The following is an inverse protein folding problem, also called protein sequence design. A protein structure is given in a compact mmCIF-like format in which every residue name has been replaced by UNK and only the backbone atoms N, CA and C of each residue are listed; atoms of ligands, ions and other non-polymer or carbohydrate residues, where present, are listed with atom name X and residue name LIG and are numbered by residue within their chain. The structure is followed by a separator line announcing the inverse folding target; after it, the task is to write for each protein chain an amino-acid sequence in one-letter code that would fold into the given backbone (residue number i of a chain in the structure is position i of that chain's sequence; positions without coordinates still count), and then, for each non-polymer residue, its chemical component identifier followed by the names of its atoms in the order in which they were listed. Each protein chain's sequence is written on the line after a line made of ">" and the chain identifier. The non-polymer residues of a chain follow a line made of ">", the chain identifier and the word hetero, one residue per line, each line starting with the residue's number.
data_IF_928891458759
#
_entry.id   IF_928891458759
#
_cell.length_a   1.000
_cell.length_b   1.000
_cell.length_c   1.000
_cell.angle_alpha   90.00
_cell.angle_beta   90.00
_cell.angle_gamma   90.00
#
_symmetry.space_group_name_H-M   'P 1'
#
loop_
_entity.id
_entity.type
_entity.pdbx_description
1 polymer ?
#
# COMPACT_ATOMS: atom_id res chain seq x y z
N UNK A 1 13.43 -28.79 -60.58
CA UNK A 1 12.68 -28.23 -59.18
C UNK A 1 13.75 -26.66 -59.24
N UNK A 2 13.86 -25.74 -59.27
CA UNK A 2 13.93 -24.54 -58.92
C UNK A 2 12.55 -23.92 -59.27
N UNK A 3 12.22 -23.37 -58.15
CA UNK A 3 10.91 -22.31 -57.67
C UNK A 3 11.55 -20.78 -58.49
N UNK A 4 10.56 -20.44 -59.31
CA UNK A 4 10.09 -18.91 -59.60
C UNK A 4 10.06 -17.95 -59.08
N UNK A 5 10.61 -16.86 -58.74
CA UNK A 5 10.61 -15.58 -57.51
C UNK A 5 9.59 -14.78 -58.85
N UNK A 6 8.74 -14.44 -58.15
CA UNK A 6 7.65 -13.68 -58.64
C UNK A 6 7.66 -12.25 -58.10
N UNK A 7 8.31 -11.52 -58.74
CA UNK A 7 8.15 -9.85 -58.32
C UNK A 7 6.84 -9.31 -59.19
N UNK A 8 6.20 -9.09 -58.21
CA UNK A 8 4.85 -8.24 -58.46
C UNK A 8 4.80 -6.56 -58.11
N UNK A 9 4.88 -5.72 -59.03
CA UNK A 9 5.43 -4.04 -59.38
C UNK A 9 3.74 -3.96 -59.06
N UNK A 10 3.53 -3.21 -58.29
CA UNK A 10 2.05 -2.25 -58.30
C UNK A 10 2.36 -1.34 -57.79
N UNK A 11 2.41 -0.08 -59.54
CA UNK A 11 2.54 1.36 -59.39
C UNK A 11 0.78 1.78 -58.86
N UNK A 12 0.83 3.23 -58.48
CA UNK A 12 -0.52 3.75 -58.74
C UNK A 12 -0.66 4.97 -57.88
N UNK A 13 -0.54 6.20 -58.04
CA UNK A 13 -0.82 7.26 -57.70
C UNK A 13 -1.73 7.85 -56.04
N UNK A 14 -1.16 9.12 -55.48
CA UNK A 14 -1.48 10.28 -55.74
C UNK A 14 -2.14 10.75 -54.54
N UNK A 15 -2.36 11.41 -53.80
CA UNK A 15 -3.30 12.22 -53.40
C UNK A 15 -3.53 13.17 -51.78
N UNK A 16 -2.74 13.96 -51.91
CA UNK A 16 -2.81 15.00 -50.96
C UNK A 16 -3.83 15.22 -50.83
N UNK A 17 -4.29 15.05 -48.83
CA UNK A 17 -5.44 15.55 -48.35
C UNK A 17 -4.78 16.05 -47.22
N UNK A 18 -6.04 17.13 -47.13
CA UNK A 18 -5.75 18.76 -45.87
C UNK A 18 -5.48 18.53 -44.22
N UNK A 19 -4.26 19.02 -44.05
CA UNK A 19 -3.53 19.06 -42.97
C UNK A 19 -4.43 19.85 -41.29
N UNK A 20 -5.44 19.48 -41.56
CA UNK A 20 -6.72 19.98 -40.16
C UNK A 20 -7.56 19.04 -39.61
N UNK A 21 -7.09 17.63 -39.52
CA UNK A 21 -8.01 16.98 -37.95
C UNK A 21 -6.68 15.98 -37.41
N UNK A 22 -5.57 16.50 -36.92
CA UNK A 22 -4.87 16.08 -35.57
C UNK A 22 -5.05 17.04 -34.44
N UNK A 23 -6.10 17.75 -34.06
CA UNK A 23 -6.06 18.32 -32.46
C UNK A 23 -7.27 17.25 -31.87
N UNK A 24 -6.44 16.87 -31.16
CA UNK A 24 -7.37 15.75 -30.05
C UNK A 24 -6.80 14.44 -30.23
N UNK A 25 -6.33 13.96 -29.41
CA UNK A 25 -6.51 12.64 -28.89
C UNK A 25 -5.33 12.45 -27.58
N UNK A 26 -4.98 13.78 -27.07
CA UNK A 26 -4.27 13.33 -25.73
C UNK A 26 -5.30 13.16 -24.87
N UNK A 27 -5.56 12.05 -24.66
CA UNK A 27 -6.44 11.70 -24.16
C UNK A 27 -5.31 11.07 -22.63
N UNK A 28 -5.84 12.34 -21.94
CA UNK A 28 -5.58 12.37 -20.29
C UNK A 28 -5.25 10.97 -19.20
N UNK A 29 -4.41 10.14 -19.11
CA UNK A 29 -3.71 9.40 -17.89
C UNK A 29 -4.93 10.38 -16.68
N UNK A 30 -6.10 9.76 -16.81
CA UNK A 30 -6.82 10.64 -16.11
C UNK A 30 -6.45 9.97 -14.40
N UNK A 31 -5.88 10.49 -13.69
CA UNK A 31 -6.31 10.45 -12.36
C UNK A 31 -7.93 9.56 -12.07
N UNK A 32 -8.21 8.93 -12.05
CA UNK A 32 -9.31 8.42 -10.99
C UNK A 32 -8.41 7.55 -9.78
N UNK A 33 -8.26 8.68 -9.05
CA UNK A 33 -8.57 8.52 -7.35
C UNK A 33 -10.24 7.22 -7.51
N UNK A 34 -10.40 6.39 -6.97
CA UNK A 34 -11.29 6.10 -6.01
C UNK A 34 -12.34 7.05 -5.50
N UNK A 35 -12.88 8.18 -5.92
CA UNK A 35 -13.47 9.37 -5.18
C UNK A 35 -15.49 8.92 -5.51
N UNK A 36 -15.58 7.99 -6.69
CA UNK A 36 -16.98 8.86 -7.36
C UNK A 36 -18.09 7.80 -7.29
N UNK A 37 -17.12 6.35 -6.82
CA UNK A 37 -19.05 5.75 -6.29
C UNK A 37 -18.71 5.03 -5.43
N UNK A 38 -18.12 5.65 -4.08
CA UNK A 38 -18.31 5.37 -2.32
C UNK A 38 -19.46 6.11 -1.72
N UNK A 39 -20.78 6.25 -1.76
CA UNK A 39 -21.54 6.63 -1.09
C UNK A 39 -21.52 6.31 0.58
N UNK A 40 -20.73 7.13 1.23
CA UNK A 40 -21.11 7.18 3.28
C UNK A 40 -22.46 7.38 3.69
N UNK A 41 -23.12 6.55 3.47
CA UNK A 41 -24.77 6.33 4.14
C UNK A 41 -24.75 5.46 5.50
N UNK A 42 -25.56 6.18 6.86
CA UNK A 42 -25.77 5.51 7.84
C UNK A 42 -24.67 3.74 7.98
N UNK A 43 -23.55 4.37 8.28
CA UNK A 43 -22.25 3.43 8.92
C UNK A 43 -22.38 2.21 7.42
N UNK A 44 -22.94 2.46 6.73
CA UNK A 44 -22.64 1.45 5.45
C UNK A 44 -21.56 2.06 4.22
N UNK A 45 -20.37 1.48 3.47
CA UNK A 45 -20.11 1.94 2.50
C UNK A 45 -20.09 0.87 1.33
N UNK A 46 -21.18 1.72 0.80
CA UNK A 46 -21.62 1.31 -0.47
C UNK A 46 -20.06 1.06 -1.34
N UNK A 47 -20.08 0.05 -1.95
CA UNK A 47 -18.75 -0.36 -2.60
C UNK A 47 -19.47 -0.92 -4.34
N UNK A 48 -18.96 0.35 -5.58
CA UNK A 48 -19.59 0.06 -6.67
C UNK A 48 -19.96 -1.19 -7.03
N UNK A 49 -20.02 -1.59 -6.54
CA UNK A 49 -21.20 -3.02 -7.36
C UNK A 49 -22.75 -2.67 -6.41
N UNK A 50 -23.82 -2.86 -7.38
CA UNK A 50 -24.83 -2.63 -7.28
C UNK A 50 -25.11 -3.87 -6.13
N UNK A 51 -25.35 -3.41 -4.87
CA UNK A 51 -25.97 -4.37 -4.22
C UNK A 51 -24.99 -5.31 -2.91
N UNK A 52 -23.80 -4.60 -3.02
CA UNK A 52 -22.50 -5.13 -2.23
C UNK A 52 -22.06 -3.45 -1.06
N UNK A 53 -22.15 -3.78 0.13
CA UNK A 53 -21.74 -2.41 1.13
C UNK A 53 -21.09 -3.26 2.17
N UNK A 54 -20.16 -2.62 2.54
CA UNK A 54 -19.33 -2.96 4.01
C UNK A 54 -20.60 -2.16 5.13
N UNK A 55 -20.56 -3.01 6.18
CA UNK A 55 -21.12 -2.34 7.24
C UNK A 55 -20.22 -2.71 8.73
N UNK A 56 -20.15 -2.08 9.45
CA UNK A 56 -19.10 -1.23 10.44
C UNK A 56 -20.23 -0.91 11.90
N UNK A 57 -19.65 -1.67 13.02
CA UNK A 57 -20.31 -1.62 14.32
C UNK A 57 -20.55 -0.40 14.63
N UNK A 58 -19.44 0.77 14.15
CA UNK A 58 -19.00 1.76 14.94
C UNK A 58 -19.53 2.83 13.91
N UNK A 59 -19.84 4.08 14.35
CA UNK A 59 -20.96 5.06 13.31
C UNK A 59 -20.08 6.13 12.49
N UNK A 60 -19.49 5.84 12.17
CA UNK A 60 -18.24 6.41 11.22
C UNK A 60 -17.34 6.10 10.16
N UNK A 61 -17.94 5.03 9.07
CA UNK A 61 -17.15 4.51 8.08
C UNK A 61 -16.46 5.56 6.91
N UNK A 62 -15.26 5.86 7.05
CA UNK A 62 -14.48 6.86 5.78
C UNK A 62 -13.26 5.99 5.15
N UNK A 63 -13.26 6.39 4.05
CA UNK A 63 -12.26 4.93 2.96
C UNK A 63 -10.50 5.47 4.08
N UNK A 64 -10.23 4.65 4.71
CA UNK A 64 -8.99 4.74 5.60
C UNK A 64 -9.27 4.05 7.05
N UNK A 65 -10.76 4.20 7.47
CA UNK A 65 -11.37 4.00 8.68
C UNK A 65 -10.87 2.64 9.14
N UNK A 66 -10.83 2.69 10.93
CA UNK A 66 -10.93 1.46 11.69
C UNK A 66 -11.72 1.13 11.98
N UNK A 67 -12.75 -0.14 11.48
CA UNK A 67 -13.91 -1.01 11.62
C UNK A 67 -13.95 -2.03 12.22
N UNK A 68 -15.01 -1.57 13.59
CA UNK A 68 -15.35 -2.76 14.56
C UNK A 68 -16.20 -4.24 13.81
N UNK A 69 -15.71 -4.99 13.65
CA UNK A 69 -16.67 -6.14 13.02
C UNK A 69 -17.24 -6.23 11.88
N UNK A 70 -16.13 -5.96 10.93
CA UNK A 70 -16.61 -5.49 10.06
C UNK A 70 -17.52 -6.25 8.61
N UNK A 71 -18.44 -6.44 8.30
CA UNK A 71 -19.24 -7.42 8.01
C UNK A 71 -19.65 -7.13 6.29
N UNK A 72 -19.42 -7.73 5.36
CA UNK A 72 -20.41 -7.77 4.11
C UNK A 72 -22.08 -7.38 4.00
N UNK A 73 -22.28 -6.92 3.19
CA UNK A 73 -24.07 -6.79 3.07
C UNK A 73 -24.01 -7.12 1.64
N UNK A 74 -24.56 -8.44 1.40
CA UNK A 74 -24.58 -8.73 -0.39
C UNK A 74 -26.17 -8.99 -0.34
N UNK A 75 -27.21 -8.16 -1.31
CA UNK A 75 -28.76 -8.57 -1.24
C UNK A 75 -29.36 -8.61 -0.20
N UNK A 76 -29.05 -7.89 0.78
CA UNK A 76 -29.28 -7.40 2.51
C UNK A 76 -29.15 -8.85 3.32
N UNK A 77 -27.97 -9.19 2.82
CA UNK A 77 -27.63 -10.89 3.59
C UNK A 77 -26.06 -10.36 4.50
N UNK A 78 -26.01 -10.84 5.61
CA UNK A 78 -24.47 -10.52 6.23
C UNK A 78 -23.79 -11.30 6.13
N UNK A 79 -22.73 -11.15 5.57
CA UNK A 79 -21.38 -11.90 5.37
C UNK A 79 -20.53 -11.54 6.15
N UNK A 80 -20.47 -12.69 7.81
CA UNK A 80 -18.87 -11.83 8.57
C UNK A 80 -17.69 -11.97 7.91
N UNK A 81 -17.12 -10.70 8.10
CA UNK A 81 -15.12 -11.32 7.68
C UNK A 81 -14.59 -11.41 8.87
N UNK A 82 -13.61 -12.45 8.46
CA UNK A 82 -12.82 -13.31 9.36
C UNK A 82 -11.78 -12.05 10.34
N UNK A 83 -12.89 -11.46 11.27
CA UNK A 83 -11.75 -10.14 12.29
C UNK A 83 -12.23 -10.95 13.48
N UNK A 84 -12.84 -12.14 13.72
CA UNK A 84 -13.13 -12.43 15.30
C UNK A 84 -12.27 -12.34 16.08
N UNK A 85 -11.14 -11.29 16.19
CA UNK A 85 -10.07 -11.15 16.62
C UNK A 85 -9.23 -9.59 16.95
N UNK A 86 -10.13 -9.08 15.93
CA UNK A 86 -9.11 -7.58 15.63
C UNK A 86 -9.58 -6.64 16.59
N UNK A 87 -9.13 -6.16 16.83
CA UNK A 87 -9.53 -4.88 17.75
C UNK A 87 -9.97 -3.53 17.18
N UNK A 88 -9.59 -4.10 15.78
CA UNK A 88 -10.26 -3.29 14.40
C UNK A 88 -10.10 -3.39 13.57
N UNK A 89 -10.52 -3.41 12.05
CA UNK A 89 -9.66 -3.31 10.70
C UNK A 89 -9.72 -2.51 9.53
N UNK A 90 -8.60 -2.51 9.05
CA UNK A 90 -8.81 -1.45 7.92
C UNK A 90 -9.09 -2.07 6.64
N UNK A 91 -9.75 -0.96 6.12
CA UNK A 91 -10.61 -1.22 4.81
C UNK A 91 -10.13 -0.47 3.98
N UNK A 92 -10.03 -1.06 2.84
CA UNK A 92 -9.38 -0.51 1.34
C UNK A 92 -9.83 -1.14 0.24
N UNK A 93 -10.55 -0.02 -0.99
CA UNK A 93 -10.77 -0.48 -1.99
C UNK A 93 -9.53 -0.07 -2.94
N UNK A 94 -9.57 -0.86 -3.87
CA UNK A 94 -8.99 -1.41 -5.30
C UNK A 94 -8.97 -1.94 -6.50
N UNK A 95 -8.25 -2.07 -7.47
CA UNK A 95 -8.22 -3.38 -8.62
C UNK A 95 -6.64 -3.94 -7.89
N UNK A 96 -6.58 -5.21 -7.32
CA UNK A 96 -5.47 -5.14 -6.52
C UNK A 96 -4.33 -6.90 -7.80
N UNK A 97 -5.81 -7.33 -7.81
CA UNK A 97 -5.74 -8.53 -8.73
C UNK A 97 -5.30 -8.19 -10.46
N UNK A 98 -5.53 -7.26 -10.75
CA UNK A 98 -5.23 -6.42 -11.67
C UNK A 98 -6.44 -7.43 -13.38
N UNK A 99 -7.77 -7.15 -12.37
CA UNK A 99 -8.86 -8.24 -13.19
C UNK A 99 -8.99 -6.48 -14.13
N UNK A 100 -9.03 -5.43 -13.05
CA UNK A 100 -9.97 -4.17 -13.41
C UNK A 100 -11.33 -4.17 -13.44
N UNK A 101 -11.48 -5.01 -11.81
CA UNK A 101 -12.87 -4.54 -11.24
C UNK A 101 -12.16 -4.21 -9.92
N UNK A 102 -13.22 -3.46 -8.82
CA UNK A 102 -12.30 -3.33 -7.38
C UNK A 102 -12.84 -4.47 -6.65
N UNK A 103 -11.39 -4.75 -5.93
CA UNK A 103 -11.62 -5.75 -4.61
C UNK A 103 -11.38 -4.58 -3.28
N UNK A 104 -11.88 -5.39 -2.56
CA UNK A 104 -12.08 -5.35 -1.05
C UNK A 104 -10.38 -5.90 -0.41
N UNK A 105 -9.47 -4.40 -0.07
CA UNK A 105 -8.48 -4.88 1.14
C UNK A 105 -9.15 -4.91 2.27
N UNK A 106 -8.51 -5.61 3.74
CA UNK A 106 -8.48 -5.33 4.68
C UNK A 106 -7.82 -5.87 5.67
N UNK A 107 -7.32 -5.26 6.69
CA UNK A 107 -6.35 -5.23 7.44
C UNK A 107 -6.41 -5.37 8.93
N UNK A 108 -6.73 -6.33 9.48
CA UNK A 108 -6.87 -6.87 11.08
C UNK A 108 -5.67 -6.23 11.44
N UNK A 109 -5.98 -5.25 12.80
CA UNK A 109 -5.08 -4.63 13.81
C UNK A 109 -5.56 -6.09 14.61
N UNK A 110 -4.96 -7.04 14.97
CA UNK A 110 -5.15 -8.33 16.33
C UNK A 110 -4.50 -7.40 17.12
N UNK A 111 -4.42 -6.28 17.53
CA UNK A 111 -4.06 -5.48 18.89
C UNK A 111 -3.19 -6.15 19.61
N UNK A 112 -1.94 -5.31 20.15
CA UNK A 112 -1.03 -5.82 21.41
C UNK A 112 0.29 -4.91 21.34
N UNK A 113 -0.42 -3.80 21.50
CA UNK A 113 0.63 -2.93 21.82
C UNK A 113 2.21 -2.60 20.85
N UNK A 114 3.08 -1.73 21.15
CA UNK A 114 4.59 -1.46 20.95
C UNK A 114 5.04 -2.83 20.98
N UNK A 115 4.73 -3.74 19.58
CA UNK A 115 5.28 -4.90 19.11
C UNK A 115 4.37 -6.12 18.80
N UNK A 116 3.29 -6.05 18.94
CA UNK A 116 2.34 -6.79 18.21
C UNK A 116 1.21 -6.26 17.17
N UNK A 117 2.06 -6.58 15.96
CA UNK A 117 1.37 -6.51 14.94
C UNK A 117 1.25 -7.81 14.23
N UNK A 118 0.38 -8.61 14.51
CA UNK A 118 0.13 -9.95 13.49
C UNK A 118 -0.78 -8.70 12.95
N UNK A 119 -0.54 -8.86 11.49
CA UNK A 119 -1.58 -8.38 10.36
C UNK A 119 -2.05 -9.50 9.36
N UNK A 120 -2.68 -10.10 9.79
CA UNK A 120 -3.43 -10.48 8.68
C UNK A 120 -4.19 -9.83 7.56
N UNK A 121 -3.81 -10.04 6.27
CA UNK A 121 -4.25 -9.36 5.44
C UNK A 121 -5.08 -10.04 4.44
N UNK A 122 -6.89 -9.31 4.40
CA UNK A 122 -7.29 -10.37 3.75
C UNK A 122 -7.76 -9.62 1.95
N UNK A 123 -7.87 -10.11 1.04
CA UNK A 123 -7.98 -9.69 -0.40
C UNK A 123 -9.58 -10.74 -0.53
N UNK A 124 -10.60 -9.71 -1.20
CA UNK A 124 -11.86 -9.78 -2.07
C UNK A 124 -12.34 -9.74 -2.57
N UNK A 125 -11.94 -10.16 -4.06
CA UNK A 125 -12.20 -9.81 -5.45
C UNK A 125 -13.95 -10.27 -5.45
N UNK A 126 -14.52 -9.59 -6.70
CA UNK A 126 -15.73 -9.77 -6.74
C UNK A 126 -16.37 -10.19 -8.46
N UNK A 127 -16.56 -11.25 -8.52
CA UNK A 127 -17.11 -11.57 -9.95
C UNK A 127 -18.63 -11.70 -9.77
N UNK A 128 -19.29 -10.79 -10.64
CA UNK A 128 -21.21 -10.79 -10.64
C UNK A 128 -21.35 -10.18 -9.58
N UNK A 129 -20.73 -9.38 -8.64
CA UNK A 129 -21.28 -9.46 -7.01
C UNK A 129 -21.52 -10.74 -6.20
N UNK A 130 -20.65 -11.84 -6.29
CA UNK A 130 -20.41 -13.08 -5.33
C UNK A 130 -18.70 -12.46 -4.95
N UNK A 131 -19.07 -12.55 -3.64
CA UNK A 131 -17.23 -12.08 -3.13
C UNK A 131 -16.34 -13.32 -3.12
N UNK A 132 -15.09 -13.43 -3.92
CA UNK A 132 -14.84 -14.49 -3.95
C UNK A 132 -13.63 -14.05 -3.17
N UNK A 133 -13.22 -14.84 -2.08
CA UNK A 133 -12.29 -14.64 -0.86
C UNK A 133 -11.01 -15.24 -1.64
N UNK A 134 -10.24 -14.47 -2.34
CA UNK A 134 -8.56 -14.49 -2.40
C UNK A 134 -7.87 -14.74 -1.01
N UNK A 135 -7.76 -15.77 -0.79
CA UNK A 135 -7.04 -15.92 0.72
C UNK A 135 -5.87 -15.48 1.04
N UNK A 136 -6.07 -14.49 2.32
CA UNK A 136 -5.52 -13.93 3.06
C UNK A 136 -4.21 -14.02 3.45
N UNK A 137 -3.71 -15.47 3.78
CA UNK A 137 -2.62 -15.89 4.33
C UNK A 137 -1.23 -15.48 4.19
N UNK A 138 -1.53 -14.68 2.98
CA UNK A 138 0.49 -14.88 2.48
C UNK A 138 0.57 -13.29 2.20
N UNK A 139 0.49 -12.66 3.30
CA UNK A 139 0.90 -11.23 2.77
C UNK A 139 2.16 -11.16 4.21
N UNK A 140 3.46 -10.31 3.46
CA UNK A 140 4.69 -10.31 4.34
C UNK A 140 5.02 -9.29 5.10
N UNK A 141 4.23 -9.43 6.32
CA UNK A 141 4.54 -8.42 7.20
C UNK A 141 5.37 -7.61 7.27
N UNK A 142 5.09 -6.49 7.52
CA UNK A 142 6.18 -5.47 7.50
C UNK A 142 6.96 -5.25 8.37
N UNK A 143 6.97 -5.64 9.47
CA UNK A 143 7.75 -5.79 10.54
C UNK A 143 9.21 -6.82 10.78
N UNK A 144 8.08 -8.15 10.54
CA UNK A 144 9.37 -9.17 10.19
C UNK A 144 9.92 -8.56 8.71
N UNK A 145 9.46 -7.87 7.22
CA UNK A 145 10.51 -8.07 6.81
C UNK A 145 11.42 -7.28 6.76
N UNK A 146 10.76 -5.61 7.74
CA UNK A 146 12.24 -5.00 8.47
C UNK A 146 13.25 -5.78 9.23
N UNK A 147 12.57 -6.30 10.04
CA UNK A 147 13.94 -6.87 11.05
C UNK A 147 14.60 -8.09 10.22
N UNK A 148 14.46 -8.55 8.96
CA UNK A 148 14.96 -9.83 8.49
C UNK A 148 15.55 -9.09 7.10
N UNK A 149 15.22 -7.97 6.67
CA UNK A 149 15.57 -7.13 5.38
C UNK A 149 16.62 -5.53 5.40
N UNK A 150 16.30 -5.08 6.60
CA UNK A 150 16.86 -4.17 6.56
C UNK A 150 17.67 -3.70 8.02
N UNK A 151 18.58 -2.82 7.67
CA UNK A 151 19.84 -2.56 9.10
C UNK A 151 20.20 -1.34 9.24
N UNK A 152 20.28 -1.06 10.50
CA UNK A 152 20.66 0.50 10.66
C UNK A 152 22.16 0.68 10.97
N UNK A 153 22.55 1.52 10.63
CA UNK A 153 23.66 2.03 11.34
C UNK A 153 23.40 3.63 11.64
N UNK A 154 24.52 3.55 13.48
CA UNK A 154 24.41 4.97 13.48
C UNK A 154 25.63 5.55 13.91
N UNK A 155 26.50 6.40 12.87
CA UNK A 155 27.92 7.21 12.88
C UNK A 155 27.54 8.43 13.69
N UNK A 156 28.81 8.48 14.83
CA UNK A 156 29.03 10.30 15.06
C UNK A 156 29.42 10.68 14.14
N UNK A 157 28.78 11.96 13.30
CA UNK A 157 28.99 12.52 11.94
C UNK A 157 30.00 14.04 12.82
N UNK A 158 29.56 14.16 13.54
CA UNK A 158 29.89 15.46 14.86
C UNK A 158 30.01 15.47 16.02
N UNK A 159 30.49 16.66 16.78
CA UNK A 159 30.13 16.82 18.24
C UNK A 159 28.80 16.37 18.65
N UNK A 160 27.75 17.12 17.86
CA UNK A 160 26.92 17.55 18.34
C UNK A 160 25.38 16.94 17.35
N UNK A 161 25.68 15.90 16.53
CA UNK A 161 24.74 15.62 15.56
C UNK A 161 25.53 13.90 15.55
N UNK A 162 24.37 12.60 15.12
CA UNK A 162 24.67 11.75 14.72
C UNK A 162 23.79 10.86 13.14
N UNK A 163 24.54 10.58 12.49
CA UNK A 163 24.67 9.89 10.94
C UNK A 163 23.25 9.05 11.73
N UNK A 164 22.20 9.27 10.86
CA UNK A 164 21.06 8.07 11.25
C UNK A 164 21.08 7.22 9.05
N UNK A 165 21.49 5.50 9.13
CA UNK A 165 21.63 5.32 8.11
C UNK A 165 20.65 4.27 8.07
N UNK A 166 20.11 3.91 6.96
CA UNK A 166 19.42 2.90 6.47
C UNK A 166 19.61 2.06 5.24
N UNK A 167 20.09 0.79 5.60
CA UNK A 167 20.33 -0.02 4.23
C UNK A 167 19.52 -1.15 4.17
N UNK A 168 19.06 -1.20 2.64
CA UNK A 168 18.32 -2.84 2.52
C UNK A 168 19.56 -3.82 1.69
N UNK A 169 19.76 -4.86 2.48
CA UNK A 169 21.64 -5.72 2.30
C UNK A 169 22.31 -4.67 2.61
N UNK A 170 23.45 -4.18 1.54
CA UNK A 170 24.46 -3.16 1.53
C UNK A 170 24.27 -1.92 1.29
N UNK A 171 23.11 -1.68 0.61
CA UNK A 171 22.50 -0.43 -0.16
C UNK A 171 22.27 0.38 0.42
N UNK A 172 22.41 1.70 0.72
CA UNK A 172 21.72 2.78 1.65
C UNK A 172 20.45 3.20 0.88
N UNK A 173 19.62 3.18 1.44
CA UNK A 173 17.83 3.77 0.84
C UNK A 173 17.58 5.11 1.76
N UNK A 174 18.57 5.31 2.97
CA UNK A 174 18.60 6.88 3.32
C UNK A 174 18.91 7.23 4.41
N UNK A 175 19.32 8.75 5.02
CA UNK A 175 20.01 8.94 5.79
C UNK A 175 19.44 10.46 6.43
N UNK A 176 19.55 10.33 7.78
CA UNK A 176 19.15 11.53 8.33
C UNK A 176 20.23 11.93 9.12
N UNK A 177 20.34 13.41 9.75
CA UNK A 177 21.15 13.53 10.85
C UNK A 177 20.11 13.80 12.22
N UNK A 178 20.64 13.24 13.29
CA UNK A 178 19.65 13.09 14.62
C UNK A 178 20.58 14.46 15.24
N UNK A 179 20.21 15.20 16.39
CA UNK A 179 21.03 15.90 17.21
C UNK A 179 21.36 15.14 18.38
N UNK A 180 22.58 15.26 18.91
CA UNK A 180 22.68 14.98 20.55
C UNK A 180 21.39 15.63 21.41
N UNK A 181 21.10 16.74 21.41
CA UNK A 181 20.30 17.39 22.27
C UNK A 181 18.75 16.49 21.82
N UNK A 182 18.42 16.26 20.77
CA UNK A 182 17.00 15.70 21.06
C UNK A 182 17.30 13.78 21.65
N UNK A 183 18.25 13.66 21.70
CA UNK A 183 18.50 12.21 22.09
C UNK A 183 18.05 11.83 23.65
N UNK A 184 18.41 12.74 24.59
CA UNK A 184 18.16 12.76 26.00
C UNK A 184 19.43 12.08 26.80
N UNK A 185 20.20 11.41 26.19
CA UNK A 185 21.23 10.53 26.99
C UNK A 185 22.35 11.45 25.79
N UNK A 186 23.64 10.85 26.66
CA UNK A 186 25.03 11.31 26.28
C UNK A 186 25.78 9.88 25.80
N UNK A 187 24.95 8.37 25.89
CA UNK A 187 25.33 7.26 25.00
C UNK A 187 25.02 7.73 23.58
N UNK A 188 26.43 7.00 22.92
CA UNK A 188 25.67 7.09 21.33
C UNK A 188 24.53 5.73 21.42
N UNK A 189 23.89 5.75 20.25
CA UNK A 189 22.95 5.02 20.28
C UNK A 189 23.52 4.07 19.07
N UNK A 190 22.96 2.69 19.55
CA UNK A 190 23.50 1.47 18.59
C UNK A 190 22.30 1.38 18.34
N UNK A 191 22.53 0.07 16.97
CA UNK A 191 21.68 -0.36 16.64
C UNK A 191 20.27 -1.46 17.06
N UNK A 192 20.16 -1.35 17.98
CA UNK A 192 19.56 -2.38 18.93
C UNK A 192 18.58 -0.86 19.49
N UNK A 193 19.07 -0.06 19.47
CA UNK A 193 18.42 1.08 20.26
C UNK A 193 17.05 1.67 19.40
N UNK A 194 17.26 1.44 18.47
CA UNK A 194 16.32 1.41 16.92
C UNK A 194 14.54 0.65 17.21
N UNK A 195 13.61 1.79 17.31
CA UNK A 195 12.72 0.83 17.60
C UNK A 195 12.19 1.10 16.37
N UNK A 196 11.22 0.17 15.81
CA UNK A 196 9.99 0.18 14.28
C UNK A 196 8.89 -0.76 14.65
N UNK A 197 8.04 -0.39 14.34
CA UNK A 197 6.57 -0.31 14.47
C UNK A 197 5.52 0.40 15.21
N UNK A 198 6.26 1.36 16.05
CA UNK A 198 4.81 2.50 16.68
C UNK A 198 4.01 3.01 15.67
N UNK A 199 4.35 3.58 14.54
CA UNK A 199 2.87 4.08 13.37
C UNK A 199 2.78 3.04 12.40
N UNK A 200 1.88 2.35 12.21
CA UNK A 200 1.75 1.47 10.53
C UNK A 200 0.39 1.55 10.14
N UNK A 201 0.68 2.32 9.04
CA UNK A 201 -0.44 2.71 8.42
C UNK A 201 -0.55 2.64 7.21
N UNK A 202 -1.63 1.66 6.31
CA UNK A 202 -2.31 1.19 5.35
C UNK A 202 -2.37 2.05 4.51
N UNK A 203 -2.04 2.40 3.31
CA UNK A 203 -3.29 3.20 2.56
C UNK A 203 -2.33 2.22 0.83
N UNK A 204 -3.57 3.17 0.10
CA UNK A 204 -3.73 2.40 -1.45
C UNK A 204 -3.28 3.32 -2.47
N UNK A 205 -2.43 2.84 -3.49
CA UNK A 205 -2.48 3.87 -4.51
C UNK A 205 -1.88 2.91 -5.74
N UNK A 206 -3.42 3.05 -6.61
CA UNK A 206 -3.05 2.50 -7.58
C UNK A 206 -2.94 0.59 -7.76
N UNK A 207 -3.74 0.41 -7.30
CA UNK A 207 -4.13 -0.94 -6.53
C UNK A 207 -2.76 -1.33 -6.20
N UNK A 208 -1.78 -0.77 -5.18
CA UNK A 208 -0.99 -1.06 -4.41
C UNK A 208 -1.05 -0.67 -3.00
N UNK A 209 -0.53 -1.72 -2.09
CA UNK A 209 -1.01 -1.34 -0.88
C UNK A 209 0.73 -0.32 -0.21
N UNK A 210 0.38 0.34 0.27
CA UNK A 210 1.52 1.04 0.65
C UNK A 210 1.90 0.89 2.40
N UNK A 211 2.19 0.34 3.11
CA UNK A 211 2.30 0.20 4.38
C UNK A 211 3.64 1.56 5.19
N UNK A 212 3.01 2.07 5.85
CA UNK A 212 4.02 3.16 6.66
C UNK A 212 4.71 2.88 7.68
N UNK A 213 5.87 2.69 7.73
CA UNK A 213 6.28 2.06 9.38
C UNK A 213 7.12 3.20 9.81
N UNK A 214 7.14 4.14 10.98
CA UNK A 214 7.69 4.61 11.93
C UNK A 214 8.81 3.85 12.77
N UNK A 215 9.71 4.56 12.78
CA UNK A 215 11.43 4.22 12.92
C UNK A 215 11.75 5.54 14.22
N UNK A 216 12.23 4.92 14.78
CA UNK A 216 12.20 5.78 16.48
C UNK A 216 13.74 5.24 17.00
N UNK A 217 14.44 5.78 17.69
CA UNK A 217 16.06 6.12 18.43
C UNK A 217 14.96 6.59 20.06
N UNK A 218 15.63 5.09 21.01
CA UNK A 218 15.52 5.33 22.49
C UNK A 218 13.75 5.20 22.64
N UNK A 219 12.88 5.04 21.60
CA UNK A 219 11.56 5.04 21.93
C UNK A 219 10.76 6.18 21.50
N UNK A 220 11.52 7.35 21.76
CA UNK A 220 10.82 8.77 21.74
C UNK A 220 11.43 9.59 20.74
N UNK A 221 12.41 9.18 19.64
CA UNK A 221 12.74 10.06 18.63
C UNK A 221 12.37 9.81 17.67
N UNK A 222 11.72 10.31 16.83
CA UNK A 222 11.32 9.97 15.70
C UNK A 222 12.33 10.12 14.68
N UNK A 223 12.78 8.79 14.07
CA UNK A 223 14.09 9.10 13.14
C UNK A 223 13.98 8.81 11.66
N UNK A 224 12.09 9.06 11.20
CA UNK A 224 11.93 8.52 9.53
C UNK A 224 10.77 7.55 9.86
N UNK A 225 10.24 7.37 8.56
CA UNK A 225 9.75 6.46 8.87
C UNK A 225 10.38 5.15 7.15
N UNK A 226 9.77 4.11 7.05
CA UNK A 226 9.91 3.48 6.14
C UNK A 226 8.54 3.48 5.07
N UNK A 227 8.49 3.44 4.11
CA UNK A 227 7.39 2.96 3.55
C UNK A 227 7.19 1.73 2.38
N UNK A 228 6.91 0.62 2.56
CA UNK A 228 6.98 -0.47 1.98
C UNK A 228 5.78 -0.37 1.01
N UNK A 229 6.02 -0.54 -0.05
CA UNK A 229 5.00 -0.72 -1.02
C UNK A 229 4.79 -2.46 -1.79
N UNK A 230 3.54 -3.21 -1.68
CA UNK A 230 3.13 -3.99 -1.95
C UNK A 230 2.55 -4.32 -3.30
N UNK A 231 2.36 -5.17 -4.19
CA UNK A 231 1.85 -5.88 -5.45
C UNK A 231 1.24 -6.79 -5.18
N UNK A 232 0.09 -7.43 -5.14
CA UNK A 232 -0.40 -8.84 -5.33
C UNK A 232 0.30 -9.38 -6.85
N UNK A 233 1.23 -10.41 -6.31
CA UNK A 233 1.72 -11.71 -7.65
C UNK A 233 2.13 -13.04 -7.04
N UNK A 234 1.79 -13.67 -8.00
CA UNK A 234 1.45 -15.10 -7.97
C UNK A 234 0.60 -15.50 -6.69
N UNK A 235 -0.47 -14.91 -6.43
CA UNK A 235 -1.32 -15.13 -5.44
C UNK A 235 -1.06 -14.37 -4.46
N UNK A 236 -0.23 -13.84 -4.33
CA UNK A 236 0.63 -13.62 -2.66
C UNK A 236 0.83 -11.57 -2.53
N UNK A 237 0.79 -11.00 -1.76
CA UNK A 237 0.73 -9.51 -1.76
C UNK A 237 2.52 -9.71 -1.10
N UNK A 238 3.65 -9.35 -2.21
CA UNK A 238 4.56 -9.02 -1.92
C UNK A 238 5.84 -7.71 -2.33
N UNK A 239 6.27 -7.19 -0.82
CA UNK A 239 7.35 -6.13 -0.81
C UNK A 239 8.06 -5.75 -1.92
N UNK A 240 7.43 -4.71 -3.24
CA UNK A 240 7.97 -4.93 -4.66
C UNK A 240 9.50 -3.62 -4.56
N UNK A 241 8.81 -2.65 -3.00
CA UNK A 241 9.57 -1.66 -3.16
C UNK A 241 9.78 -1.75 -1.47
N UNK A 242 11.04 -0.54 -1.40
CA UNK A 242 10.99 0.19 0.20
C UNK A 242 11.62 1.35 0.09
N UNK A 243 11.51 2.52 0.61
CA UNK A 243 11.84 4.07 0.61
C UNK A 243 12.05 4.45 2.11
N UNK A 244 13.23 5.19 2.13
CA UNK A 244 13.21 5.56 3.61
C UNK A 244 12.74 7.07 3.28
N UNK A 245 11.76 7.35 4.03
CA UNK A 245 11.16 8.90 3.98
C UNK A 245 11.74 9.88 5.42
N UNK A 246 12.59 11.01 5.43
CA UNK A 246 12.71 11.92 6.89
C UNK A 246 12.00 13.16 6.37
N UNK A 247 10.83 13.01 6.90
CA UNK A 247 10.46 14.35 7.28
C UNK A 247 10.01 14.97 8.58
N UNK A 248 11.83 15.41 8.61
CA UNK A 248 11.82 16.49 9.94
C UNK A 248 11.14 16.83 10.31
N UNK A 249 10.19 17.09 11.84
CA UNK A 249 9.31 17.71 12.48
C UNK A 249 9.72 19.20 11.89
N UNK A 250 9.15 20.03 10.86
CA UNK A 250 9.19 21.03 10.08
C UNK A 250 8.36 22.11 11.31
#
# INVERSE_FOLDING_TARGET
>A
MPALLLIIIMTGCSGIIDNQALKNNSASHQKEEISDHSIFENNELSIGFNNVKIICENNHLKDGSTCKQPALLIDNERYPLPTEYSEGATLRLGDFNHDNNVDLFIVNDLGGGTNAYGTEGYLYSFDNNVPNEIFASNYENPIDYIGQNISFEINKYNKDNYNFVVKKKDKVIGTTNISQEKLYTDEIPSKDDVGYGNILVYNVSYGKIVARVGLSLFITNYAGDLTLTYDYIDNKFKIIDVQYDYKGNE
#
